data_IF_136532891076
#
_entry.id   IF_136532891076
#
_cell.length_a   1.000
_cell.length_b   1.000
_cell.length_c   1.000
_cell.angle_alpha   90.00
_cell.angle_beta   90.00
_cell.angle_gamma   90.00
#
_symmetry.space_group_name_H-M   'P 1'
#
loop_
_entity.id
_entity.type
_entity.pdbx_description
1 polymer ?
#
# COMPACT_ATOMS: atom_id res chain seq x y z
N UNK A 1 19.80 2.02 26.22
CA UNK A 1 18.92 2.78 25.40
C UNK A 1 20.09 2.96 23.70
N UNK A 2 19.19 1.80 23.39
CA UNK A 2 19.83 1.51 21.98
C UNK A 2 19.14 2.18 20.77
N UNK A 3 19.41 3.38 20.55
CA UNK A 3 18.83 4.18 19.23
C UNK A 3 19.51 3.36 17.89
N UNK A 4 18.35 3.08 17.75
CA UNK A 4 18.25 2.46 16.16
C UNK A 4 17.39 2.83 15.33
N UNK A 5 18.65 4.43 14.94
CA UNK A 5 18.21 5.10 13.91
C UNK A 5 17.89 6.73 14.17
N UNK A 6 18.10 7.25 13.25
CA UNK A 6 17.64 9.17 13.97
C UNK A 6 16.13 9.20 14.13
N UNK A 7 15.48 8.59 14.33
CA UNK A 7 14.05 7.95 14.73
C UNK A 7 13.70 8.79 16.11
N UNK A 8 12.87 10.27 16.43
CA UNK A 8 12.66 10.14 17.95
C UNK A 8 11.14 9.53 17.70
N UNK A 9 11.24 8.64 19.23
CA UNK A 9 10.00 8.21 19.38
C UNK A 9 8.90 9.00 20.55
N UNK A 10 7.61 8.89 21.13
CA UNK A 10 7.27 9.49 21.67
C UNK A 10 7.04 8.80 22.90
N UNK A 11 7.54 9.47 24.07
CA UNK A 11 7.20 8.67 25.03
C UNK A 11 5.78 8.65 25.63
N UNK A 12 6.00 7.00 26.15
CA UNK A 12 3.91 6.89 26.04
C UNK A 12 4.29 6.50 27.48
N UNK A 13 3.35 7.08 28.57
CA UNK A 13 3.03 6.84 29.95
C UNK A 13 3.12 5.43 30.59
N UNK A 14 3.45 5.16 31.52
CA UNK A 14 3.88 3.68 32.19
C UNK A 14 4.61 2.66 31.48
N UNK A 15 4.69 1.62 31.90
CA UNK A 15 5.87 0.33 31.29
C UNK A 15 4.58 -0.29 30.29
N UNK A 16 3.12 -0.31 30.47
CA UNK A 16 2.61 -1.36 29.65
C UNK A 16 2.82 -1.63 28.27
N UNK A 17 2.58 -2.41 27.62
CA UNK A 17 2.39 -2.76 26.70
C UNK A 17 0.77 -2.51 26.07
N UNK A 18 1.00 -1.49 24.37
CA UNK A 18 -0.87 -1.18 24.59
C UNK A 18 -1.15 -2.19 23.12
N UNK A 19 -2.46 -2.83 23.23
CA UNK A 19 -3.23 -3.56 22.61
C UNK A 19 -3.68 -2.50 21.15
N UNK A 20 -3.06 -2.81 20.18
CA UNK A 20 -3.69 -1.70 18.93
C UNK A 20 -5.10 -2.91 18.21
N UNK A 21 -5.60 -2.34 17.53
CA UNK A 21 -7.13 -2.99 16.36
C UNK A 21 -6.14 -3.71 15.40
N UNK A 22 -6.69 -5.31 15.17
CA UNK A 22 -6.10 -5.93 14.56
C UNK A 22 -5.98 -5.13 13.21
N UNK A 23 -5.09 -5.31 12.49
CA UNK A 23 -4.74 -5.21 10.69
C UNK A 23 -5.74 -6.50 9.98
N UNK A 24 -6.73 -6.09 9.46
CA UNK A 24 -7.47 -6.85 8.46
C UNK A 24 -7.03 -6.82 7.02
N UNK A 25 -6.22 -7.48 6.51
CA UNK A 25 -5.86 -7.27 5.02
C UNK A 25 -6.69 -8.53 4.20
N UNK A 26 -7.15 -7.63 3.03
CA UNK A 26 -8.22 -8.11 2.07
C UNK A 26 -6.57 -8.39 0.83
N UNK A 27 -6.67 -9.84 0.81
CA UNK A 27 -5.65 -10.43 -0.37
C UNK A 27 -6.19 -11.06 -1.31
N UNK A 28 -5.99 -11.20 -2.45
CA UNK A 28 -6.51 -12.16 -3.24
C UNK A 28 -5.57 -13.78 -3.16
N UNK A 29 -6.29 -14.47 -3.37
CA UNK A 29 -5.76 -15.85 -2.92
C UNK A 29 -5.14 -16.82 -4.69
N UNK A 30 -4.44 -16.88 -3.86
CA UNK A 30 -2.88 -17.32 -5.00
C UNK A 30 -3.73 -17.95 -6.00
N UNK A 31 -4.25 -19.11 -5.91
CA UNK A 31 -4.49 -20.21 -6.81
C UNK A 31 -5.52 -19.57 -7.85
N UNK A 32 -6.40 -18.58 -7.62
CA UNK A 32 -7.59 -18.11 -8.34
C UNK A 32 -6.66 -16.55 -9.14
N UNK A 33 -5.67 -16.57 -8.97
CA UNK A 33 -4.78 -15.42 -9.47
C UNK A 33 -3.94 -15.98 -11.00
N UNK A 34 -3.56 -16.82 -11.40
CA UNK A 34 -3.55 -17.65 -12.61
C UNK A 34 -4.16 -17.56 -13.70
N UNK A 35 -5.62 -18.14 -13.60
CA UNK A 35 -6.55 -18.07 -14.38
C UNK A 35 -7.69 -16.39 -14.26
N UNK A 36 -7.13 -15.95 -13.40
CA UNK A 36 -7.28 -14.25 -13.48
C UNK A 36 -6.63 -13.29 -14.31
N UNK A 37 -5.09 -13.71 -14.13
CA UNK A 37 -4.06 -13.41 -15.09
C UNK A 37 -4.50 -13.50 -17.00
N UNK A 38 -4.57 -14.97 -17.39
CA UNK A 38 -4.96 -15.21 -18.43
C UNK A 38 -6.44 -14.81 -18.87
N UNK A 39 -7.49 -14.80 -18.43
CA UNK A 39 -8.87 -13.91 -18.29
C UNK A 39 -8.75 -12.75 -18.72
N UNK A 40 -8.18 -12.06 -17.84
CA UNK A 40 -8.29 -10.45 -18.09
C UNK A 40 -6.72 -10.51 -19.27
N UNK A 41 -5.83 -11.33 -19.64
CA UNK A 41 -4.71 -10.94 -20.83
C UNK A 41 -6.02 -11.38 -21.77
N UNK A 42 -6.93 -11.96 -22.12
CA UNK A 42 -7.55 -12.13 -23.31
C UNK A 42 -8.53 -11.15 -23.57
N UNK A 43 -9.30 -10.80 -22.34
CA UNK A 43 -10.02 -9.43 -22.26
C UNK A 43 -9.62 -8.15 -23.06
N UNK A 44 -7.91 -8.39 -22.75
CA UNK A 44 -7.01 -7.26 -22.98
C UNK A 44 -7.20 -7.30 -24.68
N UNK A 45 -6.72 -8.46 -25.40
CA UNK A 45 -6.61 -8.87 -26.39
C UNK A 45 -7.79 -8.33 -27.30
N UNK A 46 -9.37 -8.67 -27.27
CA UNK A 46 -9.77 -8.57 -27.32
C UNK A 46 -10.67 -7.14 -27.41
N UNK A 47 -10.11 -6.50 -26.84
CA UNK A 47 -10.40 -4.69 -26.31
C UNK A 47 -9.50 -4.04 -27.38
N UNK A 48 -8.55 -4.28 -28.20
CA UNK A 48 -7.74 -3.94 -29.26
C UNK A 48 -8.07 -2.33 -29.30
N UNK A 49 -6.88 -1.84 -28.67
CA UNK A 49 -5.95 -0.44 -29.03
C UNK A 49 -5.41 0.02 -28.46
N UNK A 50 -4.07 -1.12 -27.82
CA UNK A 50 -3.19 -0.63 -27.33
C UNK A 50 -1.19 -1.39 -27.95
N UNK A 51 -1.47 -1.85 -29.05
CA UNK A 51 -0.45 -2.62 -29.34
C UNK A 51 0.16 -1.91 -30.75
N UNK A 52 1.09 -1.43 -30.98
CA UNK A 52 1.16 -0.59 -32.20
C UNK A 52 1.79 -2.13 -32.92
N UNK A 53 1.51 -2.80 -34.22
CA UNK A 53 1.99 -4.24 -34.61
C UNK A 53 3.08 -3.33 -35.94
N UNK A 54 4.11 -3.17 -36.03
CA UNK A 54 4.67 -2.94 -37.25
C UNK A 54 4.07 -3.99 -38.45
N UNK A 55 4.08 -3.12 -39.49
CA UNK A 55 3.43 -3.45 -40.75
C UNK A 55 4.45 -4.58 -41.38
N UNK A 56 5.21 -5.12 -40.83
CA UNK A 56 6.03 -6.13 -41.18
C UNK A 56 6.78 -7.46 -40.58
N UNK A 57 5.82 -8.65 -41.32
CA UNK A 57 6.26 -9.89 -41.22
C UNK A 57 6.92 -10.22 -40.14
N UNK A 58 6.82 -11.77 -39.25
CA UNK A 58 6.68 -12.91 -40.13
C UNK A 58 5.03 -13.53 -39.62
N UNK A 59 4.50 -14.58 -39.83
CA UNK A 59 3.35 -15.31 -39.88
C UNK A 59 2.27 -14.98 -38.75
N UNK A 60 1.15 -14.58 -39.32
CA UNK A 60 -0.24 -14.53 -38.23
C UNK A 60 0.00 -15.03 -36.22
N UNK A 61 0.42 -16.35 -36.51
CA UNK A 61 0.66 -16.93 -35.40
C UNK A 61 1.54 -16.46 -33.78
N UNK A 62 2.84 -15.95 -34.85
CA UNK A 62 4.15 -15.43 -34.03
C UNK A 62 3.72 -14.24 -33.33
N UNK A 63 3.42 -13.02 -34.42
CA UNK A 63 2.50 -12.07 -34.02
C UNK A 63 1.38 -12.09 -32.41
N UNK A 64 0.57 -13.02 -32.68
CA UNK A 64 -0.84 -13.46 -31.51
C UNK A 64 0.02 -14.01 -30.21
N UNK A 65 1.12 -14.60 -30.52
CA UNK A 65 2.04 -15.24 -29.48
C UNK A 65 2.47 -13.96 -28.47
N UNK A 66 3.38 -12.97 -29.29
CA UNK A 66 4.23 -11.79 -28.51
C UNK A 66 2.97 -10.43 -28.03
N UNK A 67 1.71 -10.46 -28.37
CA UNK A 67 0.58 -9.66 -28.09
C UNK A 67 0.34 -10.77 -26.90
N UNK A 68 -0.19 -12.23 -26.43
CA UNK A 68 -0.64 -12.68 -25.27
C UNK A 68 0.60 -12.49 -24.24
N UNK A 69 1.99 -12.52 -25.06
CA UNK A 69 3.02 -12.67 -23.96
C UNK A 69 2.87 -11.49 -23.02
N UNK A 70 2.58 -10.05 -23.99
CA UNK A 70 2.95 -9.15 -23.51
C UNK A 70 1.12 -8.35 -22.73
N UNK A 71 0.19 -8.90 -23.22
CA UNK A 71 -0.96 -9.09 -22.21
C UNK A 71 -0.65 -9.36 -21.07
N UNK A 72 -0.40 -11.20 -20.60
CA UNK A 72 0.02 -11.56 -19.83
C UNK A 72 1.07 -10.75 -18.71
N UNK A 73 1.76 -9.71 -19.16
CA UNK A 73 2.60 -9.35 -18.94
C UNK A 73 2.07 -8.20 -18.07
N UNK A 74 1.27 -7.36 -18.80
CA UNK A 74 0.32 -6.67 -18.36
C UNK A 74 -0.48 -6.53 -16.70
N UNK A 75 -1.35 -7.49 -17.19
CA UNK A 75 -2.29 -8.24 -16.27
C UNK A 75 -1.67 -8.98 -14.76
N UNK A 76 -0.84 -9.24 -15.21
CA UNK A 76 0.31 -9.93 -14.09
C UNK A 76 0.89 -8.43 -13.19
N UNK A 77 1.25 -7.44 -13.51
CA UNK A 77 2.01 -6.15 -13.36
C UNK A 77 0.39 -5.34 -12.75
N UNK A 78 -0.96 -5.62 -13.62
CA UNK A 78 -2.14 -4.87 -13.07
C UNK A 78 -2.14 -5.55 -11.48
N UNK A 79 -2.40 -6.48 -11.64
CA UNK A 79 -3.01 -7.47 -10.47
C UNK A 79 -1.94 -7.04 -8.85
N UNK A 80 -0.80 -6.91 -9.35
CA UNK A 80 0.05 -6.66 -8.32
C UNK A 80 -0.36 -4.94 -7.38
N UNK A 81 -0.35 -4.35 -8.71
CA UNK A 81 -0.51 -3.05 -8.45
C UNK A 81 -1.82 -2.91 -7.50
N UNK A 82 -3.13 -3.64 -7.98
CA UNK A 82 -4.09 -4.29 -7.50
C UNK A 82 -3.81 -4.46 -5.78
N UNK A 83 -2.93 -5.19 -5.19
CA UNK A 83 -2.71 -6.11 -4.32
C UNK A 83 -2.14 -4.88 -3.49
N UNK A 84 -0.73 -3.63 -3.96
CA UNK A 84 -0.57 -2.82 -3.56
C UNK A 84 -1.45 -1.62 -2.81
N UNK A 85 -2.84 -1.71 -3.71
CA UNK A 85 -3.84 -1.07 -3.53
C UNK A 85 -4.22 -1.11 -2.47
N UNK A 86 -5.20 -2.52 -2.67
CA UNK A 86 -5.92 -2.91 -1.29
C UNK A 86 -5.23 -3.37 -0.24
N UNK A 87 -3.77 -3.31 0.14
CA UNK A 87 -2.61 -2.86 1.50
C UNK A 87 -2.78 -1.77 1.71
N UNK A 88 -3.13 -0.66 0.85
CA UNK A 88 -2.93 0.56 1.18
C UNK A 88 -4.58 1.13 1.85
N UNK A 89 -5.80 0.45 1.13
CA UNK A 89 -6.74 0.96 2.10
C UNK A 89 -6.74 -0.07 3.28
N UNK A 90 -6.55 -1.31 3.48
CA UNK A 90 -6.29 -2.09 4.55
C UNK A 90 -5.74 -0.82 5.64
N UNK A 91 -4.42 -0.52 5.30
CA UNK A 91 -3.82 -0.15 6.03
C UNK A 91 -4.52 1.74 6.44
N UNK A 92 -4.72 2.53 5.96
CA UNK A 92 -6.00 3.40 6.17
C UNK A 92 -7.05 3.04 7.01
N UNK A 93 -7.62 2.03 6.63
CA UNK A 93 -8.63 1.66 7.65
C UNK A 93 -8.24 1.65 9.15
N UNK A 94 -7.40 0.44 9.08
CA UNK A 94 -6.69 0.68 10.31
C UNK A 94 -6.20 1.35 11.46
N UNK A 95 -5.17 2.57 10.55
CA UNK A 95 -5.33 4.07 11.07
C UNK A 95 -6.72 4.27 11.81
N UNK A 96 -7.07 4.76 11.25
CA UNK A 96 -8.76 4.82 11.67
C UNK A 96 -9.19 4.56 12.85
N UNK A 97 -8.99 3.28 12.80
CA UNK A 97 -9.84 2.51 13.43
C UNK A 97 -8.66 2.73 15.03
N UNK A 98 -7.31 2.33 14.98
CA UNK A 98 -6.18 3.27 15.73
C UNK A 98 -6.81 4.73 16.57
N UNK A 99 -7.13 5.22 15.97
CA UNK A 99 -7.19 7.07 15.98
C UNK A 99 -8.66 6.75 16.59
N UNK A 100 -9.43 6.35 16.22
CA UNK A 100 -10.58 6.30 17.55
C UNK A 100 -10.39 5.59 18.38
N UNK A 101 -9.39 4.40 18.76
CA UNK A 101 -8.96 3.91 19.68
C UNK A 101 -8.21 4.33 20.94
N UNK A 102 -7.10 5.05 20.33
CA UNK A 102 -6.12 6.61 20.90
C UNK A 102 -7.55 7.67 21.41
N UNK A 103 -8.58 8.15 20.47
CA UNK A 103 -9.49 8.58 21.28
C UNK A 103 -10.24 8.10 22.37
N UNK A 104 -10.30 6.83 22.52
CA UNK A 104 -10.54 6.36 23.74
C UNK A 104 -10.56 6.21 24.82
N UNK A 105 -8.97 6.14 24.68
CA UNK A 105 -8.00 5.66 26.02
C UNK A 105 -7.48 7.14 26.38
N UNK A 106 -7.52 7.67 27.87
CA UNK A 106 -7.42 8.90 28.19
C UNK A 106 -5.75 8.68 28.21
N UNK A 107 -4.92 7.60 28.01
CA UNK A 107 -3.42 7.67 28.40
C UNK A 107 -2.59 7.55 26.77
N UNK A 108 -3.44 7.68 25.94
CA UNK A 108 -3.10 7.19 24.63
C UNK A 108 -3.62 8.72 23.58
N UNK A 109 -4.68 9.23 24.23
CA UNK A 109 -5.64 10.43 23.51
C UNK A 109 -4.27 11.47 22.87
N UNK A 110 -3.71 11.64 24.07
CA UNK A 110 -2.52 12.77 23.86
C UNK A 110 -1.81 12.36 22.31
N UNK A 111 -1.59 11.21 22.62
CA UNK A 111 -0.47 10.90 21.66
C UNK A 111 -0.30 11.47 20.13
N UNK A 112 -1.47 11.57 19.84
CA UNK A 112 -1.71 12.13 18.01
C UNK A 112 -2.51 13.65 18.15
N UNK A 113 -2.51 14.32 19.14
CA UNK A 113 -2.80 15.89 19.32
C UNK A 113 -1.94 16.59 19.07
N UNK A 114 -1.96 17.38 17.78
CA UNK A 114 -0.78 18.39 17.02
C UNK A 114 -0.11 19.10 17.83
N UNK A 115 -1.60 19.64 18.98
CA UNK A 115 -1.22 20.69 19.70
C UNK A 115 -0.54 20.52 21.43
N UNK A 116 -0.30 18.76 21.11
CA UNK A 116 0.29 18.64 22.66
C UNK A 116 1.78 17.45 22.10
N UNK A 117 3.21 18.12 22.86
CA UNK A 117 4.31 17.74 22.54
C UNK A 117 4.62 17.06 23.72
N UNK A 118 5.33 15.94 23.24
CA UNK A 118 5.38 15.24 22.19
C UNK A 118 4.38 14.26 21.56
N UNK A 119 4.16 14.74 20.00
CA UNK A 119 2.78 14.09 19.50
C UNK A 119 3.41 12.96 17.87
N UNK A 120 2.77 12.06 18.05
CA UNK A 120 3.13 11.34 16.83
C UNK A 120 1.95 11.69 15.50
N UNK A 121 2.57 11.65 14.34
CA UNK A 121 1.73 11.54 13.17
C UNK A 121 1.04 10.38 12.98
N UNK A 122 0.34 10.51 11.97
CA UNK A 122 -0.27 9.28 11.04
C UNK A 122 0.74 8.25 10.02
N UNK A 123 1.48 9.19 9.58
CA UNK A 123 2.70 8.54 9.10
C UNK A 123 3.73 7.28 9.96
N UNK A 124 3.41 7.77 11.46
CA UNK A 124 3.68 6.93 12.41
C UNK A 124 3.54 5.43 12.58
N UNK A 125 2.51 4.98 12.25
CA UNK A 125 1.74 3.99 12.02
C UNK A 125 2.16 2.96 10.53
N UNK A 126 2.56 3.67 9.67
CA UNK A 126 3.33 2.85 8.54
C UNK A 126 4.65 2.64 8.65
N UNK A 127 5.42 3.38 9.86
CA UNK A 127 6.66 3.05 10.49
C UNK A 127 6.46 2.18 11.30
N UNK A 128 5.59 2.14 12.48
CA UNK A 128 5.26 0.77 13.01
C UNK A 128 5.42 -0.33 11.94
N UNK A 129 4.53 -0.40 11.07
CA UNK A 129 4.34 -1.71 10.13
C UNK A 129 5.93 -2.38 10.05
N UNK A 130 6.19 -1.45 9.15
CA UNK A 130 7.86 -1.16 9.15
C UNK A 130 8.69 -2.33 10.06
N UNK A 131 8.50 -1.44 11.31
CA UNK A 131 9.64 -1.59 12.28
C UNK A 131 9.23 -3.05 12.88
N UNK A 132 7.70 -3.58 12.61
CA UNK A 132 7.56 -5.01 12.94
C UNK A 132 7.73 -6.03 12.12
N UNK A 133 8.22 -5.73 10.89
CA UNK A 133 8.48 -6.59 9.54
C UNK A 133 7.30 -6.94 9.38
N UNK A 134 6.16 -6.72 9.25
CA UNK A 134 4.63 -7.13 8.75
C UNK A 134 4.82 -7.83 7.31
N UNK A 135 4.28 -9.22 7.35
CA UNK A 135 4.85 -9.90 5.64
C UNK A 135 3.63 -9.25 5.45
N UNK A 136 3.89 -8.58 3.72
CA UNK A 136 3.37 -7.96 2.80
C UNK A 136 3.51 -8.09 1.50
N UNK A 137 4.46 -9.29 1.29
CA UNK A 137 4.49 -10.72 -0.05
C UNK A 137 5.34 -9.39 -0.84
N UNK A 138 6.54 -8.27 -0.49
CA UNK A 138 6.73 -6.84 -0.64
C UNK A 138 6.34 -5.90 -1.59
N UNK A 139 5.19 -5.87 -0.72
CA UNK A 139 4.29 -4.48 -1.16
C UNK A 139 4.99 -3.79 0.20
N UNK A 140 5.81 -2.35 0.03
CA UNK A 140 6.12 -1.53 0.38
C UNK A 140 4.47 -0.31 0.31
N UNK A 141 4.89 -0.18 2.14
CA UNK A 141 3.52 0.14 2.82
C UNK A 141 3.49 1.67 2.59
N UNK A 142 4.56 2.91 2.43
CA UNK A 142 4.52 3.80 2.00
C UNK A 142 3.88 4.02 0.55
N UNK A 143 4.26 3.41 -0.16
CA UNK A 143 3.98 3.35 -1.52
C UNK A 143 2.50 2.73 -1.34
N UNK A 144 1.97 2.08 -1.07
CA UNK A 144 0.57 1.17 -0.53
C UNK A 144 -0.15 2.37 -0.40
N UNK A 145 -0.04 3.02 0.68
CA UNK A 145 -0.87 4.22 1.13
C UNK A 145 -0.77 5.51 0.48
N UNK A 146 0.33 5.57 -0.45
CA UNK A 146 0.11 7.03 -0.90
C UNK A 146 -0.51 6.77 -2.56
N UNK A 147 -0.64 5.25 -2.93
CA UNK A 147 -1.51 4.95 -4.31
C UNK A 147 -2.88 4.69 -3.80
N UNK A 148 -3.30 4.46 -2.60
CA UNK A 148 -4.93 4.73 -2.12
C UNK A 148 -5.53 6.34 -1.99
N UNK A 149 -4.29 6.89 -1.85
CA UNK A 149 -4.47 8.46 -1.49
C UNK A 149 -4.91 8.81 -2.72
N UNK A 150 -3.91 8.85 -3.64
CA UNK A 150 -4.26 9.10 -4.73
C UNK A 150 -5.53 8.76 -5.56
N UNK A 151 -5.74 7.06 -5.57
CA UNK A 151 -6.65 6.65 -6.33
C UNK A 151 -7.92 5.99 -5.05
N UNK A 152 -9.30 6.81 -5.17
CA UNK A 152 -10.39 6.27 -4.21
C UNK A 152 -10.79 4.60 -4.28
N UNK A 153 -10.43 3.99 -5.83
CA UNK A 153 -10.98 2.76 -6.20
C UNK A 153 -9.60 2.34 -6.93
N UNK A 154 -9.02 0.54 -7.31
CA UNK A 154 -8.08 0.53 -8.15
C UNK A 154 -8.69 1.01 -9.47
N UNK A 155 -7.35 1.63 -10.85
CA UNK A 155 -7.81 2.42 -11.74
C UNK A 155 -7.76 1.04 -12.81
N UNK A 156 -9.23 1.30 -13.68
CA UNK A 156 -9.15 0.09 -14.37
C UNK A 156 -8.39 -0.50 -15.46
N UNK A 157 -8.41 -1.39 -15.68
CA UNK A 157 -7.27 -2.27 -16.77
C UNK A 157 -7.64 -1.82 -18.05
N UNK A 158 -8.32 -0.87 -18.42
CA UNK A 158 -8.57 -0.38 -19.72
C UNK A 158 -7.52 0.97 -19.94
N UNK A 159 -7.77 1.43 -18.75
CA UNK A 159 -6.42 3.01 -18.81
C UNK A 159 -5.15 2.40 -17.95
N UNK A 160 -4.56 1.32 -18.21
CA UNK A 160 -3.74 0.87 -17.38
C UNK A 160 -2.45 0.45 -18.86
N UNK A 161 -1.42 1.77 -19.06
CA UNK A 161 -0.23 1.20 -20.16
C UNK A 161 0.80 1.29 -19.21
N UNK A 162 1.69 0.67 -19.88
CA UNK A 162 2.99 0.78 -19.51
C UNK A 162 3.72 1.54 -19.18
N UNK A 163 3.62 2.90 -19.81
CA UNK A 163 4.22 4.41 -18.94
C UNK A 163 3.50 4.70 -18.30
N UNK A 164 1.90 4.59 -17.66
CA UNK A 164 1.33 4.74 -16.80
C UNK A 164 1.95 4.13 -15.14
N UNK A 165 2.13 3.01 -15.91
CA UNK A 165 2.74 1.76 -14.87
C UNK A 165 4.20 2.56 -14.23
N UNK A 166 4.77 2.64 -14.69
CA UNK A 166 6.32 3.90 -14.48
C UNK A 166 6.19 4.87 -14.01
N UNK A 167 4.95 5.56 -14.11
CA UNK A 167 5.20 7.33 -13.78
C UNK A 167 3.95 6.53 -12.27
N UNK A 168 3.38 5.82 -12.06
CA UNK A 168 2.40 5.36 -10.77
C UNK A 168 3.39 5.09 -9.74
N UNK A 169 3.93 4.16 -10.20
CA UNK A 169 5.10 3.28 -9.32
C UNK A 169 6.00 4.50 -8.70
N UNK A 170 6.80 5.01 -9.30
CA UNK A 170 7.73 6.23 -9.17
C UNK A 170 7.74 7.34 -8.46
N UNK A 171 6.59 8.29 -9.14
CA UNK A 171 6.35 9.71 -8.42
C UNK A 171 4.87 9.81 -8.26
N UNK A 172 3.88 9.07 -8.30
CA UNK A 172 2.81 9.68 -7.97
C UNK A 172 2.84 9.52 -6.06
N UNK A 173 2.73 7.82 -6.36
CA UNK A 173 2.66 7.35 -4.93
C UNK A 173 3.61 7.53 -3.71
N UNK A 174 4.51 8.01 -4.44
CA UNK A 174 5.59 8.27 -3.21
C UNK A 174 5.42 9.84 -2.83
N UNK A 175 5.13 10.58 -3.92
CA UNK A 175 4.51 12.29 -3.68
C UNK A 175 3.75 12.46 -2.60
N UNK A 176 2.34 11.58 -2.90
CA UNK A 176 1.27 11.42 -2.06
C UNK A 176 1.45 11.34 -1.02
N UNK A 177 2.43 10.31 -0.45
CA UNK A 177 2.85 9.47 0.69
C UNK A 177 3.35 10.39 1.42
N UNK A 178 4.29 11.24 0.72
CA UNK A 178 5.12 12.49 1.36
C UNK A 178 4.16 13.17 2.07
N UNK A 179 3.39 13.85 1.32
CA UNK A 179 2.84 15.10 1.38
C UNK A 179 1.66 14.31 2.24
N UNK A 180 1.01 13.71 2.65
CA UNK A 180 0.38 13.02 3.12
C UNK A 180 0.39 13.46 4.78
N UNK A 181 2.13 12.66 5.02
CA UNK A 181 3.02 12.33 5.86
C UNK A 181 3.06 13.81 6.68
N UNK A 182 4.26 14.96 5.49
CA UNK A 182 3.86 16.22 6.07
C UNK A 182 2.13 17.20 6.38
N UNK A 183 1.38 16.47 6.34
CA UNK A 183 0.19 17.32 6.80
C UNK A 183 0.56 17.07 8.21
N UNK A 184 1.01 16.62 9.26
CA UNK A 184 1.60 16.61 10.73
C UNK A 184 2.45 17.27 10.73
N UNK A 185 2.14 18.85 11.65
CA UNK A 185 2.87 19.44 11.80
C UNK A 185 4.40 19.32 13.01
N UNK A 186 5.85 19.46 12.00
CA UNK A 186 6.77 19.63 12.87
C UNK A 186 7.05 19.84 14.56
N UNK A 187 7.64 19.42 15.21
CA UNK A 187 8.50 18.05 15.07
C UNK A 187 7.32 16.76 15.13
N UNK A 188 7.54 15.94 13.96
CA UNK A 188 6.66 14.57 14.20
C UNK A 188 7.56 13.44 15.56
N UNK A 189 7.14 12.98 16.02
CA UNK A 189 7.80 11.55 16.54
C UNK A 189 6.81 10.55 16.25
N UNK A 190 7.70 8.97 16.46
CA UNK A 190 6.89 7.93 16.44
C UNK A 190 6.19 6.98 17.36
N UNK A 191 5.91 6.30 16.67
CA UNK A 191 5.13 5.13 18.00
C UNK A 191 6.25 4.25 18.35
N UNK A 192 6.63 4.23 19.39
CA UNK A 192 7.61 2.72 19.55
C UNK A 192 6.86 1.70 19.53
N UNK A 193 7.69 0.91 18.55
CA UNK A 193 7.44 -0.27 18.23
C UNK A 193 7.03 -1.63 19.13
N UNK A 194 8.05 -1.47 20.66
CA UNK A 194 7.58 -2.31 21.93
C UNK A 194 6.95 -1.95 22.25
N UNK A 195 5.95 -0.66 22.01
CA UNK A 195 5.15 -0.47 23.49
C UNK A 195 3.56 -0.86 22.53
N UNK A 196 3.86 -1.62 21.58
CA UNK A 196 2.32 -1.38 20.53
C UNK A 196 2.72 -2.69 20.34
N UNK A 197 1.12 -3.78 20.15
CA UNK A 197 0.73 -4.90 19.53
C UNK A 197 -0.48 -5.09 18.85
N UNK A 198 -0.75 -6.09 17.77
CA UNK A 198 -1.68 -5.83 16.84
C UNK A 198 -1.38 -7.33 16.45
N UNK A 199 -2.34 -7.64 15.75
CA UNK A 199 -2.64 -9.17 15.33
C UNK A 199 -2.72 -8.97 13.60
N UNK A 200 -2.42 -9.56 12.61
CA UNK A 200 -2.87 -9.26 11.02
C UNK A 200 -3.25 -10.36 10.57
N UNK A 201 -4.77 -9.87 10.31
CA UNK A 201 -5.67 -11.08 10.02
C UNK A 201 -5.74 -10.47 8.37
N UNK A 202 -5.60 -11.82 7.65
CA UNK A 202 -5.75 -12.02 6.01
C UNK A 202 -7.56 -12.58 6.27
N UNK A 203 -8.08 -11.84 5.42
CA UNK A 203 -9.27 -11.81 5.32
C UNK A 203 -10.11 -12.87 3.96
N UNK A 204 -9.17 -13.20 3.02
CA UNK A 204 -9.06 -14.21 1.66
C UNK A 204 -9.74 -15.03 1.71
#
# INVERSE_FOLDING_TARGET
>A
MDIVGDRKFVEVPGEKTHELPPLLVHTTPKVKRLDRVVGMANDLIDAEDMIPIPETFPGDSEVDRRKMDLAINLADRYLRLVTTWQWGDSILEWIRQCEITFGARLELRNLLRPDVWPHAGRASFVALLEAKAVPSEGVDFGSAVGLRLTFRQPPPISCFSNQFLFYLNSSVASTAFQTWAHLTPDPVSYLPPERFTFHVIDMS
#
